data_IF_798869011807
#
_entry.id   IF_798869011807
#
_cell.length_a   1.000
_cell.length_b   1.000
_cell.length_c   1.000
_cell.angle_alpha   90.00
_cell.angle_beta   90.00
_cell.angle_gamma   90.00
#
_symmetry.space_group_name_H-M   'P 1'
#
loop_
_entity.id
_entity.type
_entity.pdbx_description
1 polymer ?
#
# COMPACT_ATOMS: atom_id res chain seq x y z
N UNK A 1 53.98 -0.09 -16.78
CA UNK A 1 52.19 0.05 -16.60
C UNK A 1 51.23 0.81 -15.63
N UNK A 2 50.67 1.78 -15.17
CA UNK A 2 49.46 1.97 -14.10
C UNK A 2 48.40 1.04 -14.27
N UNK A 3 48.05 0.10 -13.63
CA UNK A 3 46.42 0.12 -13.95
C UNK A 3 45.79 1.77 -13.15
N UNK A 4 44.92 1.97 -14.84
CA UNK A 4 43.72 2.70 -14.50
C UNK A 4 42.78 2.43 -14.23
N UNK A 5 42.34 2.58 -12.46
CA UNK A 5 41.26 2.32 -12.29
C UNK A 5 39.94 3.51 -12.48
N UNK A 6 38.64 2.66 -13.79
CA UNK A 6 38.10 3.78 -13.68
C UNK A 6 37.09 3.87 -12.68
N UNK A 7 37.31 5.55 -12.25
CA UNK A 7 36.46 5.70 -10.91
C UNK A 7 34.80 5.86 -11.63
N UNK A 8 34.41 6.00 -12.62
CA UNK A 8 33.24 6.26 -13.30
C UNK A 8 32.86 4.83 -13.63
N UNK A 9 33.26 3.51 -13.51
CA UNK A 9 32.30 2.72 -13.25
C UNK A 9 32.04 1.85 -11.97
N UNK A 10 31.59 3.17 -10.90
CA UNK A 10 31.31 3.05 -9.23
C UNK A 10 29.62 3.62 -9.38
N UNK A 11 29.59 4.64 -10.10
CA UNK A 11 28.84 5.28 -10.08
C UNK A 11 26.99 4.98 -10.79
N UNK A 12 27.06 3.58 -11.01
CA UNK A 12 25.57 3.02 -11.47
C UNK A 12 25.28 2.84 -9.87
N UNK A 13 24.66 4.37 -9.63
CA UNK A 13 23.63 4.55 -8.40
C UNK A 13 22.27 3.91 -8.54
N UNK A 14 22.22 2.72 -8.79
CA UNK A 14 21.47 2.16 -7.41
C UNK A 14 20.01 3.57 -7.16
N UNK A 15 19.45 4.10 -8.33
CA UNK A 15 18.13 4.72 -7.69
C UNK A 15 16.51 3.93 -8.26
N UNK A 16 17.09 3.04 -9.23
CA UNK A 16 15.44 2.11 -9.65
C UNK A 16 14.85 1.16 -8.20
N UNK A 17 14.24 1.84 -8.04
CA UNK A 17 13.16 0.92 -7.05
C UNK A 17 12.04 0.38 -7.93
N UNK A 18 12.15 -1.02 -7.62
CA UNK A 18 11.28 -1.59 -8.22
C UNK A 18 9.87 -2.08 -6.84
N UNK A 19 8.83 -1.94 -7.72
CA UNK A 19 7.50 -2.69 -6.69
C UNK A 19 7.25 -3.83 -7.28
N UNK A 20 7.20 -4.67 -6.09
CA UNK A 20 6.66 -6.02 -6.83
C UNK A 20 5.42 -5.67 -5.64
N UNK A 21 4.03 -6.25 -6.71
CA UNK A 21 3.05 -6.93 -6.00
C UNK A 21 2.95 -8.23 -5.63
N UNK A 22 2.51 -8.82 -4.71
CA UNK A 22 2.43 -9.73 -4.00
C UNK A 22 0.82 -10.21 -3.98
N UNK A 23 -0.05 -10.36 -4.86
CA UNK A 23 -1.16 -10.77 -5.02
C UNK A 23 -1.71 -11.90 -4.19
N UNK A 24 -0.80 -13.21 -3.61
CA UNK A 24 -1.13 -13.58 -2.75
C UNK A 24 -1.20 -13.47 -1.43
N UNK A 25 -0.21 -12.73 -0.91
CA UNK A 25 -0.38 -12.27 0.72
C UNK A 25 -1.32 -10.70 0.36
N UNK A 26 -1.39 -10.03 -0.58
CA UNK A 26 -2.45 -8.67 -1.05
C UNK A 26 -0.97 -7.42 -0.23
N UNK A 27 -0.02 -7.49 -1.03
CA UNK A 27 1.08 -6.74 -0.13
C UNK A 27 1.83 -5.82 -1.07
N UNK A 28 1.85 -4.72 -0.97
CA UNK A 28 2.80 -4.30 -2.51
C UNK A 28 4.45 -3.93 -1.70
N UNK A 29 5.70 -4.18 -1.89
CA UNK A 29 6.82 -3.98 -1.20
C UNK A 29 7.48 -3.04 -2.55
N UNK A 30 8.29 -2.19 -1.46
CA UNK A 30 9.01 -1.48 -2.83
C UNK A 30 10.82 -1.66 -2.28
N UNK A 31 11.28 -2.26 -3.50
CA UNK A 31 12.40 -2.59 -2.99
C UNK A 31 13.68 -1.38 -4.03
N UNK A 32 15.10 -1.57 -3.68
CA UNK A 32 15.74 -0.88 -4.35
C UNK A 32 16.98 -2.05 -4.90
N UNK A 33 17.14 -1.45 -6.36
CA UNK A 33 17.99 -2.45 -6.85
C UNK A 33 19.86 -2.35 -6.76
N UNK A 34 19.90 -3.22 -5.67
CA UNK A 34 20.73 -3.15 -4.69
C UNK A 34 21.02 -3.82 -3.49
N UNK A 35 19.81 -3.59 -2.62
CA UNK A 35 19.63 -4.38 -1.39
C UNK A 35 19.67 -5.92 -1.73
N UNK A 36 20.52 -6.85 -0.51
CA UNK A 36 20.52 -7.87 -0.99
C UNK A 36 19.19 -8.50 -0.75
N UNK A 37 18.57 -9.44 -1.72
CA UNK A 37 17.14 -10.27 -1.93
C UNK A 37 15.76 -9.87 -0.87
N UNK A 38 16.11 -9.24 0.09
CA UNK A 38 14.92 -9.12 1.21
C UNK A 38 15.02 -8.09 2.08
N UNK A 39 15.51 -7.15 2.02
CA UNK A 39 15.19 -6.04 2.81
C UNK A 39 14.29 -5.11 2.16
N UNK A 40 12.50 -5.33 2.57
CA UNK A 40 11.58 -4.45 2.38
C UNK A 40 11.93 -2.99 2.59
N UNK A 41 11.99 -2.32 1.98
CA UNK A 41 11.71 -0.72 2.56
C UNK A 41 10.74 0.02 3.06
N UNK A 42 9.37 -0.62 2.85
CA UNK A 42 8.55 -0.16 3.44
C UNK A 42 7.53 -0.81 3.32
N UNK A 43 6.48 -1.38 4.12
CA UNK A 43 5.17 -1.66 3.80
C UNK A 43 4.32 -0.60 2.98
N UNK A 44 3.69 -0.34 2.25
CA UNK A 44 2.82 0.61 1.56
C UNK A 44 1.07 0.84 1.78
N UNK A 45 1.40 -0.02 3.48
CA UNK A 45 -0.32 0.05 3.17
C UNK A 45 -0.39 1.40 4.64
N UNK A 46 -1.55 1.66 4.30
CA UNK A 46 -2.01 3.12 4.61
C UNK A 46 -3.86 2.82 5.46
N UNK A 47 -4.03 3.41 6.74
CA UNK A 47 -5.18 3.08 7.34
C UNK A 47 -5.97 4.10 7.84
N UNK A 48 -6.82 3.84 8.19
CA UNK A 48 -8.43 4.99 8.65
C UNK A 48 -9.23 4.68 9.38
N UNK A 49 -9.14 4.59 11.02
CA UNK A 49 -10.26 4.45 11.67
C UNK A 49 -11.56 4.73 11.75
N UNK A 50 -12.70 4.48 12.14
CA UNK A 50 -13.54 4.65 12.08
C UNK A 50 -14.76 4.37 13.07
N UNK A 51 -15.73 4.77 13.69
CA UNK A 51 -16.61 4.76 14.64
C UNK A 51 -17.77 4.94 14.54
N UNK A 52 -19.16 4.07 14.95
CA UNK A 52 -20.31 4.16 14.52
C UNK A 52 -20.99 4.97 13.07
N UNK A 53 -20.15 3.89 11.61
CA UNK A 53 -20.38 4.93 10.22
C UNK A 53 -21.06 3.82 9.99
N UNK A 54 -21.84 4.43 9.29
CA UNK A 54 -22.75 3.45 7.89
C UNK A 54 -22.40 4.16 6.45
N UNK A 55 -21.27 5.18 6.52
CA UNK A 55 -21.03 5.20 4.95
C UNK A 55 -18.85 5.90 6.00
N UNK A 56 -18.07 5.71 5.14
CA UNK A 56 -16.88 6.26 5.05
C UNK A 56 -16.14 6.50 4.12
N UNK A 57 -15.75 7.69 3.76
CA UNK A 57 -14.96 8.23 2.34
C UNK A 57 -13.66 8.56 2.91
N UNK A 58 -12.29 7.87 2.20
CA UNK A 58 -11.27 7.78 2.63
C UNK A 58 -10.66 8.46 1.36
N UNK A 59 -9.90 10.34 1.47
CA UNK A 59 -9.03 10.33 0.48
C UNK A 59 -7.58 10.00 1.01
N UNK A 60 -7.19 9.33 -0.50
CA UNK A 60 -5.81 8.37 -0.30
C UNK A 60 -4.57 9.58 -0.86
N UNK A 61 -5.05 9.86 -1.65
CA UNK A 61 -4.18 11.13 -2.84
C UNK A 61 -3.31 10.05 -3.52
N UNK A 62 -3.47 8.59 -3.87
CA UNK A 62 -2.80 8.04 -4.88
C UNK A 62 -3.31 8.43 -6.04
N UNK A 63 -2.91 8.12 -7.07
CA UNK A 63 -3.20 8.10 -8.64
C UNK A 63 -3.43 7.14 -8.65
N UNK A 64 -4.07 6.12 -8.38
CA UNK A 64 -4.60 4.63 -8.17
C UNK A 64 -5.42 4.14 -7.68
N UNK A 65 -6.48 3.35 -7.87
CA UNK A 65 -7.59 2.81 -7.21
C UNK A 65 -6.92 1.72 -5.93
N UNK A 66 -6.81 1.54 -4.82
CA UNK A 66 -6.50 1.01 -4.13
C UNK A 66 -7.21 -0.40 -3.58
N UNK A 67 -6.51 -1.23 -3.48
CA UNK A 67 -7.43 -2.69 -2.99
C UNK A 67 -7.67 -2.15 -1.21
N UNK A 68 -8.76 -2.26 -1.22
CA UNK A 68 -9.33 -2.20 0.62
C UNK A 68 -10.00 -2.96 1.03
N UNK A 69 -9.30 -3.71 2.26
CA UNK A 69 -10.06 -4.07 2.92
C UNK A 69 -10.30 -3.39 4.85
N UNK A 70 -10.98 -4.43 5.30
CA UNK A 70 -11.26 -3.60 6.99
C UNK A 70 -11.48 -4.65 8.13
N UNK A 71 -11.11 -4.29 8.73
CA UNK A 71 -11.21 -4.93 10.30
C UNK A 71 -11.81 -4.15 11.02
N UNK A 72 -12.81 -5.35 12.06
CA UNK A 72 -13.49 -5.04 12.66
C UNK A 72 -12.46 -4.38 14.88
N UNK A 73 -13.11 -4.26 15.66
CA UNK A 73 -13.00 -3.86 16.82
C UNK A 73 -12.28 -5.02 17.35
N UNK A 74 -12.00 -6.36 16.64
CA UNK A 74 -11.98 -7.91 17.03
C UNK A 74 -10.98 -8.33 16.02
N UNK A 75 -10.17 -7.61 15.09
CA UNK A 75 -9.66 -8.04 14.17
C UNK A 75 -10.27 -9.04 13.23
N UNK A 76 -11.23 -9.19 13.39
CA UNK A 76 -11.86 -10.41 12.24
C UNK A 76 -11.99 -9.31 10.99
N UNK A 77 -11.73 -10.10 9.88
CA UNK A 77 -12.33 -9.09 8.57
C UNK A 77 -13.85 -9.11 8.41
N UNK A 78 -14.38 -8.19 8.27
CA UNK A 78 -15.29 -7.49 8.16
C UNK A 78 -16.03 -7.91 6.25
N UNK A 79 -16.91 -9.22 6.30
CA UNK A 79 -17.23 -9.44 5.20
C UNK A 79 -17.79 -8.49 4.15
N UNK A 80 -19.09 -8.79 3.71
CA UNK A 80 -19.44 -7.78 2.56
C UNK A 80 -19.71 -6.19 3.02
N UNK A 81 -18.75 -5.55 2.21
CA UNK A 81 -19.70 -3.95 2.24
C UNK A 81 -19.17 -3.49 1.11
N UNK A 82 -19.81 -1.99 0.58
CA UNK A 82 -20.20 -1.76 -0.81
C UNK A 82 -18.93 -1.05 -0.55
N UNK A 83 -17.57 -0.95 -1.72
CA UNK A 83 -16.86 -0.20 -1.93
C UNK A 83 -16.92 1.01 -3.28
N UNK A 84 -17.19 1.85 -3.54
CA UNK A 84 -16.79 2.74 -4.47
C UNK A 84 -15.94 3.47 -4.72
N UNK A 85 -15.30 3.53 -5.54
CA UNK A 85 -14.08 4.83 -6.14
C UNK A 85 -14.79 5.70 -6.79
N UNK A 86 -14.80 6.29 -6.23
CA UNK A 86 -15.33 8.12 -6.39
C UNK A 86 -14.38 8.65 -7.21
N UNK A 87 -13.13 8.43 -7.47
CA UNK A 87 -11.86 8.55 -8.18
C UNK A 87 -10.98 7.92 -8.11
N UNK A 88 -9.85 8.17 -8.45
CA UNK A 88 -8.71 7.67 -8.37
C UNK A 88 -7.67 8.31 -7.13
N UNK A 89 -8.44 8.82 -6.72
CA UNK A 89 -7.60 9.63 -4.96
C UNK A 89 -8.51 9.43 -3.82
N UNK A 90 -9.52 9.16 -4.04
CA UNK A 90 -10.74 8.66 -2.89
C UNK A 90 -11.62 7.62 -3.42
N UNK A 91 -11.97 6.83 -2.74
CA UNK A 91 -13.23 5.53 -2.34
C UNK A 91 -13.89 5.80 -1.03
N UNK A 92 -15.01 5.36 -1.00
CA UNK A 92 -16.09 5.40 0.18
C UNK A 92 -16.72 3.86 0.16
N UNK A 93 -17.06 3.48 1.30
CA UNK A 93 -17.33 2.35 2.04
C UNK A 93 -18.50 2.68 2.50
N UNK A 94 -19.55 1.68 2.17
CA UNK A 94 -20.80 1.74 2.71
C UNK A 94 -20.94 0.72 3.03
N UNK A 95 -21.96 0.88 5.01
CA UNK A 95 -22.48 -0.67 5.44
C UNK A 95 -24.25 -0.57 5.52
N UNK A 96 -24.44 -1.95 5.74
CA UNK A 96 -25.37 -1.73 5.73
C UNK A 96 -26.15 -1.47 7.37
N UNK A 97 -25.42 -1.59 7.75
CA UNK A 97 -25.63 -1.30 9.73
C UNK A 97 -24.81 -0.40 10.23
N UNK A 98 -24.83 0.51 11.16
CA UNK A 98 -23.50 1.30 11.26
C UNK A 98 -22.38 0.28 12.12
N UNK A 99 -20.96 0.45 11.74
CA UNK A 99 -20.27 -0.42 12.12
C UNK A 99 -19.05 0.33 12.36
N UNK A 100 -17.82 0.56 13.33
CA UNK A 100 -16.32 0.91 13.95
C UNK A 100 -15.47 -0.59 13.40
N UNK A 101 -14.08 0.11 12.69
CA UNK A 101 -13.04 -0.79 12.29
C UNK A 101 -11.77 0.16 12.04
N UNK A 102 -11.33 -0.55 11.63
CA UNK A 102 -10.27 -0.21 10.69
C UNK A 102 -10.17 -0.46 9.40
N UNK A 103 -10.42 0.34 8.62
CA UNK A 103 -9.55 0.67 6.73
C UNK A 103 -8.49 0.48 6.69
N UNK A 104 -8.02 -0.46 5.31
CA UNK A 104 -6.84 -0.92 5.30
C UNK A 104 -6.48 -0.69 3.55
N UNK A 105 -6.11 0.12 3.12
CA UNK A 105 -5.50 0.13 1.89
C UNK A 105 -4.25 0.62 1.69
N UNK A 106 -3.67 -0.08 0.03
CA UNK A 106 -2.81 -0.38 -0.37
C UNK A 106 -2.80 -0.10 -1.94
#
# INVERSE_FOLDING_TARGET
MRPITNRAARDIQDTDFTVIVDSGRKQEFMYKMGDIAGYMLKSISASSAFTNQTSVTVTHGRGYKPIVWIEDGSAEMLGSFGCTHTSVLAFTITFAVSQSGTIHYI
#
